data_IF_924080433533
#
_entry.id   IF_924080433533
#
_cell.length_a   1.000
_cell.length_b   1.000
_cell.length_c   1.000
_cell.angle_alpha   90.00
_cell.angle_beta   90.00
_cell.angle_gamma   90.00
#
_symmetry.space_group_name_H-M   'P 1'
#
loop_
_entity.id
_entity.type
_entity.pdbx_description
1 polymer ?
#
# COMPACT_ATOMS: atom_id res chain seq x y z
N UNK A 1 -14.40 -17.21 -13.49
CA UNK A 1 -13.66 -16.95 -12.11
C UNK A 1 -12.43 -16.13 -11.98
N UNK A 2 -12.95 -14.68 -12.31
CA UNK A 2 -12.16 -13.97 -12.12
C UNK A 2 -12.42 -13.09 -10.62
N UNK A 3 -11.82 -13.18 -9.86
CA UNK A 3 -10.47 -12.13 -9.98
C UNK A 3 -9.61 -12.34 -8.27
N UNK A 4 -8.49 -12.82 -8.34
CA UNK A 4 -7.59 -13.07 -8.11
C UNK A 4 -6.64 -11.82 -8.12
N UNK A 5 -7.41 -10.81 -7.63
CA UNK A 5 -7.07 -9.47 -7.78
C UNK A 5 -5.28 -9.59 -6.81
N UNK A 6 -4.05 -9.71 -7.67
CA UNK A 6 -3.12 -9.68 -6.94
C UNK A 6 -3.11 -8.60 -5.55
N UNK A 7 -2.17 -9.13 -4.37
CA UNK A 7 -2.56 -8.32 -2.79
C UNK A 7 -1.54 -7.26 -3.07
N UNK A 8 -0.37 -6.92 -4.29
CA UNK A 8 0.34 -6.11 -4.50
C UNK A 8 -0.37 -5.00 -5.54
N UNK A 9 -1.42 -5.25 -6.44
CA UNK A 9 -2.35 -4.67 -6.85
C UNK A 9 -3.26 -4.17 -6.08
N UNK A 10 -3.40 -4.77 -5.32
CA UNK A 10 -4.50 -4.34 -4.34
C UNK A 10 -4.12 -3.55 -3.28
N UNK A 11 -2.39 -3.39 -2.76
CA UNK A 11 -1.98 -2.28 -2.22
C UNK A 11 -1.98 -0.96 -2.65
N UNK A 12 -1.12 -1.01 -3.88
CA UNK A 12 -1.26 -0.05 -5.12
C UNK A 12 -2.70 0.68 -5.04
N UNK A 13 -3.79 0.09 -5.41
CA UNK A 13 -4.82 0.66 -5.64
C UNK A 13 -5.17 1.36 -4.57
N UNK A 14 -5.54 1.08 -3.53
CA UNK A 14 -5.36 1.19 -2.08
C UNK A 14 -4.73 2.40 -1.15
N UNK A 15 -3.22 2.54 -2.08
CA UNK A 15 -2.47 3.75 -1.82
C UNK A 15 -2.90 4.98 -2.57
N UNK A 16 -3.21 4.66 -4.09
CA UNK A 16 -3.98 5.66 -4.92
C UNK A 16 -5.22 5.91 -4.34
N UNK A 17 -6.10 5.46 -3.96
CA UNK A 17 -8.13 5.86 -3.76
C UNK A 17 -7.21 6.78 -2.53
N UNK A 18 -6.34 6.25 -1.87
CA UNK A 18 -6.27 7.63 -0.25
C UNK A 18 -5.90 8.83 -1.00
N UNK A 19 -4.50 8.72 -1.75
CA UNK A 19 -4.45 10.38 -2.57
C UNK A 19 -5.32 10.63 -3.17
N UNK A 20 -6.28 10.06 -4.16
CA UNK A 20 -7.42 10.92 -4.53
C UNK A 20 -8.75 10.94 -3.71
N UNK A 21 -8.78 10.50 -2.52
CA UNK A 21 -9.27 10.91 -1.60
C UNK A 21 -8.60 12.50 -0.52
N UNK A 22 -7.80 12.46 -0.88
CA UNK A 22 -6.94 13.75 -0.14
C UNK A 22 -6.44 13.11 0.99
N UNK A 23 -6.52 11.91 1.60
CA UNK A 23 -6.06 11.36 3.02
C UNK A 23 -4.83 10.51 3.03
N UNK A 24 -3.87 10.99 3.84
CA UNK A 24 -2.40 10.03 3.71
C UNK A 24 -2.12 9.10 3.79
N UNK A 25 -1.69 8.61 3.00
CA UNK A 25 -1.50 6.95 2.40
C UNK A 25 -0.77 6.82 3.65
N UNK A 26 -1.18 5.19 4.98
CA UNK A 26 -0.61 5.14 5.79
C UNK A 26 -0.34 3.66 5.98
N UNK A 27 0.12 2.93 6.43
CA UNK A 27 0.32 1.35 6.60
C UNK A 27 -1.02 1.00 7.19
N UNK A 28 -1.39 2.00 8.73
CA UNK A 28 -2.67 1.75 9.24
C UNK A 28 -3.98 1.78 8.46
N UNK A 29 -4.53 2.71 7.63
CA UNK A 29 -5.50 2.79 6.49
C UNK A 29 -5.29 1.58 5.54
N UNK A 30 -3.86 1.16 5.19
CA UNK A 30 -3.93 -0.22 4.18
C UNK A 30 -4.73 -1.22 5.16
N UNK A 31 -4.00 -1.10 6.45
CA UNK A 31 -4.73 -2.65 7.08
C UNK A 31 -6.09 -2.41 7.12
N UNK A 32 -6.82 -1.13 7.88
CA UNK A 32 -7.62 -1.07 7.89
C UNK A 32 -9.15 -1.37 6.81
N UNK A 33 -8.58 -0.72 5.53
CA UNK A 33 -9.32 -0.36 3.92
C UNK A 33 -9.06 -2.40 4.13
N UNK A 34 -8.25 -3.03 3.66
CA UNK A 34 -7.50 -4.17 3.24
C UNK A 34 -8.68 -5.95 4.33
N UNK A 35 -8.59 -5.04 5.78
CA UNK A 35 -8.83 -6.14 7.28
C UNK A 35 -7.79 -6.75 6.77
N UNK A 36 -6.56 -6.28 7.10
CA UNK A 36 -5.28 -7.22 7.58
C UNK A 36 -4.73 -6.35 8.15
N UNK A 37 -3.91 -7.75 9.50
CA UNK A 37 -3.13 -7.13 10.35
C UNK A 37 -1.93 -6.01 10.19
N UNK A 38 -1.54 -5.09 10.77
CA UNK A 38 -0.69 -4.20 11.10
C UNK A 38 0.61 -4.72 10.66
N UNK A 39 1.32 -5.91 11.69
CA UNK A 39 2.18 -6.98 11.11
C UNK A 39 2.11 -7.16 9.54
N UNK A 40 0.90 -7.66 8.66
CA UNK A 40 0.97 -8.03 7.87
C UNK A 40 1.23 -6.86 6.51
N UNK A 41 0.57 -6.08 7.02
CA UNK A 41 0.71 -4.69 6.19
C UNK A 41 2.51 -4.77 6.16
N UNK A 42 2.59 -4.35 7.10
CA UNK A 42 4.27 -3.69 7.42
C UNK A 42 5.28 -4.70 6.10
N UNK A 43 5.22 -6.23 6.77
CA UNK A 43 5.46 -7.17 6.15
C UNK A 43 5.50 -7.32 4.45
N UNK A 44 4.56 -6.80 4.05
CA UNK A 44 4.02 -6.75 2.54
C UNK A 44 4.41 -5.11 2.27
N UNK A 45 4.22 -4.42 3.05
CA UNK A 45 4.90 -2.97 2.19
C UNK A 45 6.42 -2.72 2.11
N UNK A 46 7.16 -3.86 3.18
CA UNK A 46 8.28 -3.47 2.82
C UNK A 46 9.31 -4.24 1.68
N UNK A 47 8.37 -5.54 1.49
CA UNK A 47 8.47 -6.53 0.41
C UNK A 47 8.12 -5.30 -0.82
N UNK A 48 7.14 -4.79 -1.07
CA UNK A 48 7.11 -3.36 -2.37
C UNK A 48 7.81 -2.80 -2.85
N UNK A 49 8.31 -2.18 -1.23
CA UNK A 49 9.32 -1.41 -1.03
C UNK A 49 10.96 -1.62 -1.69
N UNK A 50 11.17 -2.84 -1.39
CA UNK A 50 12.72 -3.29 -2.11
C UNK A 50 12.68 -3.94 -3.36
N UNK A 51 11.17 -4.39 -3.53
CA UNK A 51 10.53 -4.35 -5.26
C UNK A 51 10.56 -3.21 -5.76
N UNK A 52 10.60 -2.11 -5.49
CA UNK A 52 10.70 -0.38 -6.00
C UNK A 52 9.42 0.00 -6.42
N UNK A 53 8.02 -0.75 -5.87
CA UNK A 53 6.61 0.03 -6.27
C UNK A 53 6.31 1.21 -5.86
N UNK A 54 7.00 0.92 -4.06
CA UNK A 54 6.50 2.60 -3.43
C UNK A 54 7.74 2.40 -2.28
N UNK A 55 7.81 3.66 -1.78
CA UNK A 55 8.49 4.35 -0.84
C UNK A 55 7.97 4.64 0.78
N UNK A 56 8.77 4.38 1.63
CA UNK A 56 7.93 4.91 2.97
C UNK A 56 8.72 6.24 3.33
N UNK A 57 8.24 7.40 3.56
CA UNK A 57 9.07 8.77 3.71
C UNK A 57 9.16 8.47 5.04
N UNK A 58 10.17 10.08 5.28
CA UNK A 58 10.12 9.40 6.74
C UNK A 58 9.28 9.84 8.10
N UNK A 59 8.27 10.50 7.47
CA UNK A 59 6.77 10.81 8.40
C UNK A 59 6.56 9.99 8.44
N UNK A 60 6.36 8.49 7.10
CA UNK A 60 5.45 7.15 7.34
C UNK A 60 4.77 6.91 6.46
N UNK A 61 4.25 8.11 5.68
CA UNK A 61 3.83 7.85 4.35
C UNK A 61 4.47 6.99 3.51
N UNK A 62 3.28 6.51 2.52
CA UNK A 62 3.54 5.92 1.77
C UNK A 62 3.31 6.23 0.32
N UNK A 63 4.61 6.31 -0.54
CA UNK A 63 4.43 6.81 -1.90
C UNK A 63 4.65 6.31 -3.05
N UNK A 64 3.64 6.11 -3.79
CA UNK A 64 4.23 5.11 -5.23
C UNK A 64 5.33 5.97 -6.04
N UNK A 65 6.29 4.81 -6.33
CA UNK A 65 6.99 5.15 -7.01
C UNK A 65 6.41 5.16 -8.75
N UNK A 66 7.32 5.17 -9.88
CA UNK A 66 6.75 5.02 -11.45
C UNK A 66 6.56 3.85 -12.00
N UNK A 67 7.21 2.71 -10.90
CA UNK A 67 7.02 1.37 -11.24
C UNK A 67 5.50 0.81 -10.64
N UNK A 68 5.15 2.11 -9.61
CA UNK A 68 4.06 1.35 -9.08
C UNK A 68 2.20 1.74 -9.37
#
# INVERSE_FOLDING_TARGET
MNDLVDTTEMYLRTVLELEEEGVVPLRARIAERLHQSGPTVSQTVARMERDGLLTVEGDRHLQLTELG
#
